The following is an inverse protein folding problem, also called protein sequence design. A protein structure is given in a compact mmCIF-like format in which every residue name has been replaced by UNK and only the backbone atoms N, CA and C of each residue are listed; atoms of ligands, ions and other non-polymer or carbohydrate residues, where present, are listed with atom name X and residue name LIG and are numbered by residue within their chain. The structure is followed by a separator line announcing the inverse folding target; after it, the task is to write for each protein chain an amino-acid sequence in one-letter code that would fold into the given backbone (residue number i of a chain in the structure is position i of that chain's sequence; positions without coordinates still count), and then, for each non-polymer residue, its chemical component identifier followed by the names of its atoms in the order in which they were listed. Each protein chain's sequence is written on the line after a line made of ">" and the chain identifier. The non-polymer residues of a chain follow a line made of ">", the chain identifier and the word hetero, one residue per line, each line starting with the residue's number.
data_IF_300302130300
#
_entry.id   IF_300302130300
#
_cell.length_a   1.000
_cell.length_b   1.000
_cell.length_c   1.000
_cell.angle_alpha   90.00
_cell.angle_beta   90.00
_cell.angle_gamma   90.00
#
_symmetry.space_group_name_H-M   'P 1'
#
loop_
_entity.id
_entity.type
_entity.pdbx_description
1 polymer ?
#
# COMPACT_ATOMS: atom_id res chain seq x y z
N UNK A 1 11.31 -2.58 11.84
CA UNK A 1 10.59 -1.96 13.27
C UNK A 1 11.78 -1.14 14.23
N UNK A 2 13.39 -1.38 14.11
CA UNK A 2 14.03 -0.22 14.97
C UNK A 2 13.87 0.99 14.32
N UNK A 3 13.82 1.02 13.07
CA UNK A 3 13.94 2.60 11.99
C UNK A 3 12.84 3.07 12.32
N UNK A 4 11.56 2.43 12.36
CA UNK A 4 10.38 2.90 12.21
C UNK A 4 9.95 3.23 13.91
N UNK A 5 10.50 2.95 14.71
CA UNK A 5 10.17 3.63 16.35
C UNK A 5 11.03 4.85 16.70
N UNK A 6 11.95 5.37 16.00
CA UNK A 6 12.52 6.40 16.26
C UNK A 6 11.06 7.58 15.70
N UNK A 7 10.10 7.23 14.84
CA UNK A 7 9.57 8.32 14.16
C UNK A 7 8.26 8.87 15.49
N UNK A 8 8.06 8.57 16.59
CA UNK A 8 7.17 8.63 17.86
C UNK A 8 5.50 8.52 16.83
N UNK A 9 4.97 8.11 15.90
CA UNK A 9 3.68 7.87 14.97
C UNK A 9 2.93 6.85 15.95
N UNK A 10 3.99 5.98 17.24
CA UNK A 10 2.79 4.76 17.15
C UNK A 10 3.01 4.99 19.07
N UNK A 11 1.61 4.91 20.10
CA UNK A 11 1.45 5.38 21.21
C UNK A 11 2.43 4.41 21.97
N UNK A 12 2.81 5.58 22.51
CA UNK A 12 4.31 5.06 23.52
C UNK A 12 3.87 3.76 24.32
N UNK A 13 2.84 3.10 24.49
CA UNK A 13 2.42 1.99 25.30
C UNK A 13 3.28 0.74 24.40
N UNK A 14 3.10 1.36 23.39
CA UNK A 14 3.74 -0.17 22.05
C UNK A 14 4.97 -0.57 21.92
N UNK A 15 6.31 0.65 22.17
CA UNK A 15 7.48 1.15 22.36
C UNK A 15 8.12 0.27 23.89
N UNK A 16 7.07 -0.06 24.94
CA UNK A 16 8.10 -0.72 25.71
C UNK A 16 8.43 -1.81 25.85
N UNK A 17 9.65 -1.83 25.65
CA UNK A 17 10.78 -3.32 24.86
C UNK A 17 11.07 -3.55 26.57
N UNK A 18 10.43 -5.11 26.50
CA UNK A 18 10.84 -5.71 27.93
C UNK A 18 12.69 -5.70 27.93
N UNK A 19 13.13 -5.18 29.36
CA UNK A 19 14.91 -5.37 29.24
C UNK A 19 15.42 -6.52 29.12
N UNK A 20 14.65 -7.66 29.08
CA UNK A 20 15.46 -8.97 29.18
C UNK A 20 14.97 -9.67 27.63
N UNK A 21 14.44 -9.64 26.89
CA UNK A 21 14.03 -9.87 25.68
C UNK A 21 13.90 -9.06 24.61
N UNK A 22 14.52 -8.05 24.77
CA UNK A 22 14.60 -7.12 23.19
C UNK A 22 13.14 -7.35 22.73
N UNK A 23 12.27 -7.42 22.84
CA UNK A 23 11.11 -7.39 21.56
C UNK A 23 10.04 -6.94 22.72
N UNK A 24 9.27 -5.82 21.89
CA UNK A 24 8.00 -5.32 22.31
C UNK A 24 6.91 -6.73 22.56
N UNK A 25 6.53 -7.08 23.45
CA UNK A 25 5.98 -8.42 23.80
C UNK A 25 4.42 -8.01 23.94
N UNK A 26 4.13 -6.52 24.65
CA UNK A 26 2.76 -6.23 25.01
C UNK A 26 2.48 -5.72 23.24
N UNK A 27 3.12 -5.25 22.76
CA UNK A 27 2.30 -5.22 20.80
C UNK A 27 2.25 -6.55 20.68
N UNK A 28 3.32 -7.76 20.41
CA UNK A 28 3.01 -9.11 20.17
C UNK A 28 1.89 -9.43 20.70
N UNK A 29 1.48 -9.79 21.97
CA UNK A 29 0.21 -10.43 23.02
C UNK A 29 -0.69 -9.84 22.00
N UNK A 30 -0.96 -8.12 22.14
CA UNK A 30 -1.92 -7.96 21.91
C UNK A 30 -2.57 -8.03 20.30
N UNK A 31 -1.68 -7.86 19.30
CA UNK A 31 -1.53 -8.11 17.86
C UNK A 31 -2.32 -9.70 17.73
N UNK A 32 -1.66 -10.92 18.57
CA UNK A 32 -1.44 -12.44 18.84
C UNK A 32 -3.00 -12.61 19.24
N UNK A 33 -3.54 -11.67 20.51
CA UNK A 33 -5.14 -11.67 21.24
C UNK A 33 -6.07 -11.02 20.15
N UNK A 34 -6.20 -9.79 19.19
CA UNK A 34 -6.87 -9.61 18.62
C UNK A 34 -6.97 -10.46 17.53
N UNK A 35 -5.54 -11.37 16.84
CA UNK A 35 -6.02 -12.12 15.53
C UNK A 35 -6.52 -13.30 15.90
N UNK A 36 -6.32 -13.92 17.22
CA UNK A 36 -6.96 -15.16 17.88
C UNK A 36 -8.40 -14.86 18.03
N UNK A 37 -9.25 -13.64 18.56
CA UNK A 37 -10.78 -13.44 18.33
C UNK A 37 -10.88 -13.16 16.95
N UNK A 38 -10.18 -12.56 16.53
CA UNK A 38 -11.07 -13.00 14.85
C UNK A 38 -10.93 -14.16 14.07
N UNK A 39 -9.96 -14.66 14.42
CA UNK A 39 -9.67 -16.30 13.69
C UNK A 39 -10.88 -16.94 14.30
N UNK A 40 -11.50 -16.49 15.57
CA UNK A 40 -12.32 -17.77 16.29
C UNK A 40 -13.86 -17.00 15.96
N UNK A 41 -14.17 -15.93 15.61
CA UNK A 41 -15.22 -15.42 15.18
C UNK A 41 -15.56 -14.92 13.31
N UNK A 42 -14.49 -15.45 12.62
CA UNK A 42 -14.48 -15.68 11.33
C UNK A 42 -14.13 -16.97 10.47
N UNK A 43 -14.58 -17.56 9.52
CA UNK A 43 -14.20 -18.02 9.09
C UNK A 43 -12.79 -18.28 8.20
N UNK A 44 -12.68 -19.24 8.15
CA UNK A 44 -11.05 -19.47 7.49
C UNK A 44 -10.72 -18.99 6.24
N UNK A 45 -12.27 -19.53 5.67
CA UNK A 45 -12.29 -18.90 3.86
C UNK A 45 -11.83 -17.40 3.55
N UNK A 46 -12.59 -16.77 4.75
CA UNK A 46 -13.12 -15.68 4.93
C UNK A 46 -11.98 -14.73 4.74
N UNK A 47 -10.81 -15.20 6.36
CA UNK A 47 -10.16 -14.29 6.45
C UNK A 47 -9.34 -14.94 5.38
N UNK A 48 -8.91 -15.60 4.81
CA UNK A 48 -7.91 -15.55 3.43
C UNK A 48 -7.88 -15.10 2.67
N UNK A 49 -9.64 -14.88 1.94
CA UNK A 49 -9.71 -14.25 0.98
C UNK A 49 -9.67 -12.64 1.32
N UNK A 50 -9.64 -12.20 2.69
CA UNK A 50 -9.22 -11.10 3.42
C UNK A 50 -8.31 -10.26 2.80
N UNK A 51 -7.22 -11.47 3.11
CA UNK A 51 -5.70 -11.23 3.24
C UNK A 51 -4.80 -11.09 1.96
N UNK A 52 -5.58 -12.49 1.15
CA UNK A 52 -5.06 -12.31 -0.26
C UNK A 52 -5.57 -11.14 -0.72
N UNK A 53 -6.76 -10.05 -0.73
CA UNK A 53 -7.59 -9.03 -1.32
C UNK A 53 -6.64 -8.14 -0.53
N UNK A 54 -6.33 -7.85 0.23
CA UNK A 54 -5.14 -6.76 1.33
C UNK A 54 -3.89 -7.22 0.10
N UNK A 55 -2.60 -8.79 0.51
CA UNK A 55 -2.24 -8.23 0.16
C UNK A 55 -1.37 -8.22 -1.26
N UNK A 56 -2.77 -8.73 -2.30
CA UNK A 56 -2.59 -8.33 -3.63
C UNK A 56 -2.72 -6.89 -3.65
N UNK A 57 -3.42 -6.43 -3.23
CA UNK A 57 -4.04 -4.67 -2.80
C UNK A 57 -2.19 -3.91 -3.15
N UNK A 58 -1.51 -4.48 -2.04
CA UNK A 58 -0.17 -3.99 -1.07
C UNK A 58 0.55 -4.10 -2.41
N UNK A 59 0.63 -5.35 -2.93
CA UNK A 59 1.97 -5.49 -4.17
C UNK A 59 1.65 -4.79 -5.25
N UNK A 60 0.38 -4.49 -5.28
CA UNK A 60 -0.11 -3.53 -6.82
C UNK A 60 0.71 -1.85 -6.50
N UNK A 61 0.22 -1.54 -5.32
CA UNK A 61 0.31 -0.09 -4.94
C UNK A 61 1.95 -0.11 -5.00
N UNK A 62 2.55 -0.87 -4.37
CA UNK A 62 4.30 -1.13 -4.31
C UNK A 62 4.84 -1.11 -5.99
N UNK A 63 4.36 -1.87 -6.74
CA UNK A 63 4.70 -1.81 -8.04
C UNK A 63 4.90 -0.37 -8.78
N UNK A 64 3.43 0.36 -8.64
CA UNK A 64 3.09 1.48 -8.99
C UNK A 64 4.30 2.61 -8.48
N UNK A 65 4.28 2.10 -7.13
CA UNK A 65 5.63 3.55 -6.36
C UNK A 65 6.91 3.29 -7.20
N UNK A 66 7.22 1.74 -7.32
CA UNK A 66 8.49 1.34 -8.21
C UNK A 66 8.64 2.46 -9.29
N UNK A 67 7.26 2.02 -9.85
CA UNK A 67 7.80 2.73 -11.85
C UNK A 67 7.52 4.89 -11.19
N UNK A 68 6.47 4.84 -10.07
CA UNK A 68 6.36 6.13 -9.87
C UNK A 68 8.29 7.36 -9.51
N UNK A 69 8.59 5.93 -8.52
CA UNK A 69 10.11 6.61 -8.47
C UNK A 69 11.16 6.53 -8.88
N UNK A 70 10.96 6.04 -9.83
CA UNK A 70 12.20 5.49 -10.83
C UNK A 70 12.16 6.62 -11.67
N UNK A 71 10.63 6.83 -12.74
CA UNK A 71 10.30 7.66 -13.47
C UNK A 71 10.41 9.19 -13.82
N UNK A 72 9.61 10.08 -12.39
CA UNK A 72 9.72 11.08 -11.70
C UNK A 72 10.69 11.25 -11.04
N UNK A 73 11.70 12.60 -11.77
CA UNK A 73 12.60 12.84 -10.90
C UNK A 73 12.50 13.68 -9.95
N UNK A 74 13.19 13.89 -9.00
CA UNK A 74 13.08 14.60 -7.66
C UNK A 74 13.92 16.31 -8.49
N UNK A 75 12.84 16.93 -9.15
CA UNK A 75 12.78 17.91 -9.84
C UNK A 75 11.53 18.23 -10.51
N UNK A 76 11.04 19.86 -10.91
CA UNK A 76 10.26 20.51 -11.07
C UNK A 76 9.50 19.77 -12.30
N UNK A 77 9.85 18.53 -12.57
CA UNK A 77 9.17 18.39 -13.79
C UNK A 77 7.70 17.54 -13.58
N UNK A 78 6.99 17.64 -14.53
CA UNK A 78 5.33 17.40 -14.65
C UNK A 78 5.40 15.47 -14.36
N UNK A 79 5.11 15.38 -13.31
CA UNK A 79 5.03 13.40 -13.41
C UNK A 79 4.02 12.70 -13.86
N UNK A 80 2.81 13.68 -14.78
CA UNK A 80 1.51 13.45 -15.77
C UNK A 80 1.55 12.51 -16.47
N UNK A 81 2.87 12.22 -17.46
CA UNK A 81 3.29 11.68 -18.44
C UNK A 81 3.08 9.80 -18.25
N UNK A 82 4.23 9.59 -16.39
CA UNK A 82 4.00 8.65 -15.85
C UNK A 82 3.06 7.92 -15.51
N UNK A 83 1.87 9.00 -14.92
CA UNK A 83 0.65 8.41 -14.29
C UNK A 83 -0.28 8.32 -15.07
N UNK A 84 0.09 9.14 -16.01
CA UNK A 84 -1.12 8.76 -17.57
C UNK A 84 -0.91 7.37 -18.27
N UNK A 85 0.52 7.16 -17.96
CA UNK A 85 0.98 5.48 -18.36
C UNK A 85 0.49 4.43 -17.55
N UNK A 86 1.16 4.82 -16.08
CA UNK A 86 0.09 3.87 -14.83
C UNK A 86 -1.11 3.71 -14.95
N UNK A 87 -2.30 4.66 -14.80
CA UNK A 87 -3.41 4.60 -14.92
C UNK A 87 -3.81 3.54 -16.33
N UNK A 88 -3.43 3.76 -17.70
CA UNK A 88 -3.73 3.33 -19.14
C UNK A 88 -3.22 1.49 -18.76
N UNK A 89 -2.46 1.89 -18.21
CA UNK A 89 -1.78 0.30 -17.68
C UNK A 89 -2.66 -0.55 -17.54
N UNK A 90 -3.22 0.20 -15.85
CA UNK A 90 -4.15 -0.34 -15.36
C UNK A 90 -5.69 -0.62 -15.62
N UNK A 91 -5.91 -0.08 -15.92
CA UNK A 91 -7.07 -0.06 -17.02
C UNK A 91 -7.21 -0.88 -18.05
N UNK A 92 -6.42 -1.14 -18.62
CA UNK A 92 -5.96 -2.05 -20.28
C UNK A 92 -6.15 -3.68 -19.11
N UNK A 93 -5.37 -3.55 -18.15
CA UNK A 93 -5.17 -4.82 -17.25
C UNK A 93 -6.41 -5.02 -17.21
N UNK A 94 -7.05 -3.96 -16.46
CA UNK A 94 -8.06 -4.35 -15.39
C UNK A 94 -9.44 -4.90 -16.81
N UNK A 95 -9.36 -4.66 -17.80
CA UNK A 95 -10.40 -4.57 -18.91
C UNK A 95 -9.99 -6.28 -19.56
N UNK A 96 -8.88 -6.48 -19.38
CA UNK A 96 -8.22 -7.93 -19.62
C UNK A 96 -9.09 -8.96 -18.70
N UNK A 97 -8.92 -8.58 -17.54
CA UNK A 97 -9.63 -9.27 -16.62
C UNK A 97 -11.12 -9.37 -16.50
N UNK A 98 -12.05 -8.53 -16.93
CA UNK A 98 -12.92 -8.35 -16.80
C UNK A 98 -13.57 -9.29 -18.23
N UNK A 99 -12.84 -9.12 -19.51
CA UNK A 99 -13.40 -9.79 -20.54
C UNK A 99 -12.96 -11.29 -20.33
N UNK A 100 -11.87 -11.71 -19.04
CA UNK A 100 -11.59 -12.93 -19.33
C UNK A 100 -13.02 -13.52 -18.46
N UNK A 101 -13.21 -12.87 -17.12
CA UNK A 101 -14.50 -13.63 -15.99
C UNK A 101 -15.90 -13.14 -16.96
N UNK A 102 -16.47 -12.52 -18.01
CA UNK A 102 -17.30 -11.99 -18.38
C UNK A 102 -17.82 -12.17 -20.04
N UNK A 103 -16.49 -13.36 -20.73
CA UNK A 103 -16.81 -13.45 -22.24
C UNK A 103 -17.18 -14.67 -22.19
N UNK A 104 -18.74 -14.94 -22.99
CA UNK A 104 -18.64 -16.05 -23.21
C UNK A 104 -17.45 -17.02 -24.15
N UNK A 105 -17.67 -18.74 -24.30
CA UNK A 105 -16.91 -19.50 -24.67
C UNK A 105 -16.88 -19.52 -26.37
N UNK A 106 -15.83 -18.69 -27.00
CA UNK A 106 -15.45 -18.76 -28.20
C UNK A 106 -14.59 -18.04 -28.82
N UNK A 107 -14.18 -18.21 -30.18
CA UNK A 107 -13.17 -17.55 -31.01
C UNK A 107 -13.28 -16.19 -30.93
N UNK A 108 -13.33 -15.59 -30.44
CA UNK A 108 -14.08 -13.94 -30.12
C UNK A 108 -13.20 -13.88 -28.98
N UNK A 109 -13.35 -14.73 -27.70
CA UNK A 109 -12.99 -13.99 -26.39
C UNK A 109 -11.34 -14.39 -26.40
N UNK A 110 -10.75 -15.43 -27.68
CA UNK A 110 -9.60 -15.48 -27.60
C UNK A 110 -9.20 -14.51 -28.05
N UNK A 111 -9.61 -13.87 -29.34
CA UNK A 111 -8.96 -12.66 -30.33
C UNK A 111 -8.98 -11.53 -29.21
N UNK A 112 -9.92 -11.04 -28.35
CA UNK A 112 -10.23 -9.58 -27.42
C UNK A 112 -9.47 -10.12 -26.52
N UNK A 113 -8.87 -11.48 -26.07
CA UNK A 113 -7.68 -11.59 -25.03
C UNK A 113 -6.54 -11.08 -25.68
N UNK A 114 -6.11 -11.48 -26.43
CA UNK A 114 -5.19 -11.59 -27.84
C UNK A 114 -4.59 -10.04 -28.08
N UNK A 115 -5.81 -9.62 -28.25
CA UNK A 115 -5.93 -7.84 -28.69
C UNK A 115 -5.64 -7.49 -27.40
N UNK A 116 -5.98 -7.35 -26.30
CA UNK A 116 -5.84 -6.62 -25.04
C UNK A 116 -4.56 -6.91 -24.65
N UNK A 117 -3.99 -8.04 -24.60
CA UNK A 117 -2.57 -8.14 -24.48
C UNK A 117 -1.62 -7.92 -24.83
N UNK A 118 -1.30 -7.60 -26.26
CA UNK A 118 -0.60 -7.03 -26.95
C UNK A 118 -0.89 -5.57 -27.21
N UNK A 119 -2.03 -4.67 -26.74
CA UNK A 119 -1.86 -3.54 -26.50
C UNK A 119 -1.20 -3.13 -25.31
N UNK A 120 -1.66 -4.22 -23.83
CA UNK A 120 -0.77 -3.96 -23.05
C UNK A 120 0.66 -4.06 -23.09
N UNK A 121 1.20 -5.07 -24.33
CA UNK A 121 2.72 -5.03 -24.16
C UNK A 121 3.13 -3.74 -25.21
N UNK A 122 2.50 -3.50 -25.97
CA UNK A 122 2.60 -2.09 -27.05
C UNK A 122 2.65 -0.68 -25.82
N UNK A 123 1.80 -0.69 -24.99
CA UNK A 123 1.96 0.25 -23.66
C UNK A 123 2.65 0.86 -22.96
N UNK A 124 3.72 -0.73 -22.71
CA UNK A 124 4.74 -0.87 -22.03
C UNK A 124 6.40 -0.69 -22.73
N UNK A 125 6.38 -1.01 -24.02
CA UNK A 125 7.26 -0.65 -25.02
C UNK A 125 7.17 0.95 -25.46
N UNK A 126 5.59 1.74 -25.60
CA UNK A 126 5.75 3.00 -26.05
C UNK A 126 6.30 3.64 -24.55
N UNK A 127 5.94 3.33 -23.35
CA UNK A 127 6.64 3.68 -22.10
C UNK A 127 8.36 3.83 -22.33
N UNK A 128 8.79 2.74 -22.47
CA UNK A 128 10.07 2.53 -23.04
C UNK A 128 11.01 3.30 -23.47
N UNK A 129 10.17 3.72 -24.72
CA UNK A 129 10.96 4.55 -25.97
C UNK A 129 10.37 6.17 -25.13
N UNK A 130 9.54 6.61 -24.65
CA UNK A 130 8.78 7.74 -24.43
C UNK A 130 9.34 8.15 -23.01
N UNK A 131 9.52 7.63 -21.80
CA UNK A 131 10.41 8.29 -20.81
C UNK A 131 11.93 7.69 -20.64
N UNK A 132 12.53 8.47 -21.13
CA UNK A 132 14.48 8.21 -20.39
C UNK A 132 14.64 8.21 -19.13
N UNK A 133 14.89 6.88 -18.93
CA UNK A 133 15.28 6.66 -17.58
C UNK A 133 15.85 8.18 -16.49
N UNK A 134 14.58 8.67 -15.81
CA UNK A 134 15.74 9.89 -15.05
C UNK A 134 16.38 9.58 -13.98
N UNK A 135 16.41 8.16 -13.21
CA UNK A 135 16.96 7.79 -12.08
C UNK A 135 18.28 6.64 -12.36
N UNK A 136 19.46 6.93 -12.57
CA UNK A 136 19.83 5.20 -12.17
C UNK A 136 20.24 4.96 -10.70
N UNK A 137 20.54 3.63 -9.94
CA UNK A 137 20.05 3.40 -8.62
C UNK A 137 21.59 3.64 -8.28
N UNK A 138 22.21 4.30 -7.69
CA UNK A 138 23.83 4.09 -6.98
C UNK A 138 24.07 2.84 -6.37
N UNK A 139 23.20 1.98 -6.06
CA UNK A 139 23.59 0.40 -5.21
C UNK A 139 23.00 -0.32 -5.23
N UNK A 140 21.48 -0.46 -5.51
CA UNK A 140 20.55 -2.02 -6.16
C UNK A 140 19.41 -1.44 -7.17
N UNK A 141 20.09 -1.50 -8.28
CA UNK A 141 18.79 -2.27 -9.42
C UNK A 141 18.07 -3.12 -9.77
N UNK A 142 16.70 -3.23 -9.64
CA UNK A 142 16.06 -4.30 -9.80
C UNK A 142 16.93 -4.73 -11.38
N UNK A 143 17.15 -6.05 -11.99
CA UNK A 143 17.54 -6.56 -12.86
C UNK A 143 16.02 -6.76 -13.85
N UNK A 144 15.86 -6.34 -15.08
CA UNK A 144 14.46 -5.92 -15.71
C UNK A 144 13.71 -5.02 -15.68
N UNK A 145 13.95 -3.63 -15.19
CA UNK A 145 12.84 -2.80 -15.65
C UNK A 145 12.38 -1.87 -16.54
N UNK A 146 11.45 -1.87 -17.67
CA UNK A 146 10.14 -2.24 -16.35
C UNK A 146 9.74 -3.48 -16.43
N UNK A 147 10.06 -4.15 -16.66
CA UNK A 147 9.25 -5.72 -17.14
C UNK A 147 8.51 -6.42 -15.95
N UNK A 148 9.46 -6.25 -15.05
CA UNK A 148 9.76 -6.80 -13.48
C UNK A 148 8.07 -5.85 -12.67
N UNK A 149 8.00 -4.86 -12.51
CA UNK A 149 7.23 -4.34 -12.33
C UNK A 149 5.81 -4.19 -13.12
N UNK A 150 5.58 -4.44 -14.37
CA UNK A 150 4.57 -4.35 -15.51
C UNK A 150 3.70 -5.59 -15.55
N UNK A 151 4.74 -6.88 -15.09
CA UNK A 151 4.17 -8.36 -14.36
C UNK A 151 3.40 -8.04 -13.69
N UNK A 152 4.19 -7.56 -12.53
CA UNK A 152 3.67 -7.81 -10.94
C UNK A 152 1.99 -7.32 -10.92
N UNK A 153 2.17 -5.76 -11.59
CA UNK A 153 0.59 -5.12 -11.49
C UNK A 153 -0.36 -5.85 -12.55
N UNK A 154 -0.01 -6.79 -13.83
CA UNK A 154 -0.92 -7.47 -14.09
C UNK A 154 -1.39 -8.75 -13.75
N UNK A 155 -0.36 -9.48 -13.20
CA UNK A 155 -0.54 -10.61 -11.88
C UNK A 155 -1.57 -10.33 -11.21
N UNK A 156 -1.30 -9.19 -10.23
CA UNK A 156 -2.01 -8.60 -9.15
C UNK A 156 -3.50 -8.36 -9.62
N UNK A 157 -3.43 -7.88 -10.44
CA UNK A 157 -5.73 -6.86 -11.26
C UNK A 157 -5.77 -8.35 -11.80
N UNK A 158 -5.14 -9.74 -11.92
CA UNK A 158 -5.87 -10.44 -12.83
C UNK A 158 -6.29 -11.75 -11.65
N UNK A 159 -5.49 -11.39 -10.44
CA UNK A 159 -5.34 -12.67 -9.60
C UNK A 159 -6.64 -11.72 -8.71
N UNK A 160 -7.00 -10.29 -8.48
CA UNK A 160 -7.92 -9.35 -7.89
C UNK A 160 -9.17 -9.93 -8.36
N UNK A 161 -9.54 -9.91 -9.93
CA UNK A 161 -10.19 -10.23 -10.66
C UNK A 161 -10.58 -11.63 -10.60
N UNK A 162 -9.98 -12.77 -10.22
CA UNK A 162 -10.08 -14.16 -10.15
C UNK A 162 -10.82 -14.01 -8.51
N UNK A 163 -10.83 -13.53 -7.86
CA UNK A 163 -11.64 -13.76 -6.61
C UNK A 163 -13.30 -13.48 -6.12
N UNK A 164 -13.63 -14.02 -5.60
CA UNK A 164 -15.36 -13.79 -5.39
C UNK A 164 -15.96 -12.48 -5.24
N UNK A 165 -16.79 -11.89 -5.92
CA UNK A 165 -17.19 -10.91 -5.41
C UNK A 165 -18.06 -10.66 -4.30
N UNK A 166 -18.89 -11.66 -3.39
CA UNK A 166 -19.19 -11.62 -2.21
C UNK A 166 -17.82 -11.24 -1.21
N UNK A 167 -16.87 -11.52 -1.75
CA UNK A 167 -16.07 -11.36 -0.78
C UNK A 167 -15.22 -9.73 -0.63
N UNK A 168 -15.08 -9.45 -2.01
CA UNK A 168 -15.53 -7.60 -1.81
C UNK A 168 -16.20 -6.82 -0.66
N UNK A 169 -17.20 -7.11 -0.88
CA UNK A 169 -18.57 -6.41 0.33
C UNK A 169 -18.06 -6.83 1.26
N UNK A 170 -17.63 -7.98 2.18
CA UNK A 170 -17.44 -8.29 3.26
C UNK A 170 -15.82 -7.38 3.64
N UNK A 171 -15.04 -7.01 2.50
CA UNK A 171 -13.21 -6.64 3.20
C UNK A 171 -13.92 -5.06 2.92
N UNK A 172 -14.69 -4.34 1.95
CA UNK A 172 -15.01 -3.15 2.03
C UNK A 172 -15.47 -2.70 3.51
N UNK A 173 -16.78 -3.31 3.34
CA UNK A 173 -17.21 -3.17 5.16
C UNK A 173 -16.27 -3.72 6.34
N UNK A 174 -15.26 -4.21 6.09
CA UNK A 174 -14.11 -4.20 7.10
C UNK A 174 -13.04 -3.29 7.25
N UNK A 175 -12.81 -2.83 6.09
CA UNK A 175 -11.75 -1.74 5.88
C UNK A 175 -12.64 -0.89 6.10
N UNK A 176 -13.47 -0.52 5.88
CA UNK A 176 -14.37 0.89 6.19
C UNK A 176 -14.37 1.26 7.66
N UNK A 177 -14.42 0.12 8.23
CA UNK A 177 -14.60 0.20 9.83
C UNK A 177 -12.93 0.39 10.42
N UNK A 178 -11.93 -0.02 9.92
CA UNK A 178 -10.65 -0.46 10.34
C UNK A 178 -10.66 1.43 10.19
N UNK A 179 -10.43 1.92 8.77
CA UNK A 179 -10.11 3.65 8.68
C UNK A 179 -11.33 4.43 9.01
N UNK A 180 -12.36 3.61 9.77
CA UNK A 180 -13.03 4.87 10.75
C UNK A 180 -12.67 4.49 11.78
N UNK A 181 -12.42 3.61 12.52
CA UNK A 181 -11.78 3.83 13.80
C UNK A 181 -10.23 4.08 13.76
N UNK A 182 -9.69 4.23 12.26
CA UNK A 182 -8.13 5.51 12.61
C UNK A 182 -8.60 6.66 12.41
N UNK A 183 -9.81 7.04 11.75
CA UNK A 183 -9.77 8.14 11.65
C UNK A 183 -10.29 9.00 12.77
N UNK A 184 -11.15 8.42 13.53
CA UNK A 184 -11.45 9.08 15.21
C UNK A 184 -10.09 9.13 16.07
N UNK A 185 -9.54 7.68 16.06
CA UNK A 185 -8.34 7.63 16.99
C UNK A 185 -7.50 8.71 16.28
N UNK A 186 -7.53 9.03 14.71
CA UNK A 186 -6.28 9.90 14.42
C UNK A 186 -6.87 11.57 14.64
N UNK A 187 -8.17 11.88 14.81
CA UNK A 187 -8.59 13.24 15.05
C UNK A 187 -8.37 13.21 16.62
N UNK A 188 -8.48 12.41 17.18
CA UNK A 188 -8.30 12.51 19.17
C UNK A 188 -6.99 12.44 19.23
N UNK A 189 -5.67 11.64 18.26
CA UNK A 189 -4.52 11.39 19.18
C UNK A 189 -4.13 13.51 18.13
N UNK A 190 -4.77 13.87 17.34
CA UNK A 190 -3.95 15.25 16.67
C UNK A 190 -4.38 16.03 17.94
N UNK A 191 -5.38 15.91 18.45
CA UNK A 191 -5.83 16.45 19.81
C UNK A 191 -4.82 16.79 20.67
N UNK A 192 -4.51 15.29 21.22
CA UNK A 192 -3.76 14.93 22.56
C UNK A 192 -2.11 15.74 21.92
N UNK A 193 -2.27 15.48 20.51
CA UNK A 193 -0.80 15.99 20.15
C UNK A 193 -0.42 17.39 20.28
N UNK A 194 -1.43 18.42 20.44
CA UNK A 194 -1.42 20.05 20.40
C UNK A 194 -1.81 20.03 21.71
N UNK A 195 -2.37 19.35 22.69
CA UNK A 195 -2.54 19.78 23.99
C UNK A 195 -0.96 18.99 25.08
N UNK A 196 -0.25 18.32 24.88
CA UNK A 196 0.79 18.00 25.21
C UNK A 196 2.12 19.13 24.68
N UNK A 197 2.17 19.50 23.19
CA UNK A 197 3.03 20.42 22.69
C UNK A 197 3.10 21.67 23.59
N UNK A 198 1.76 22.19 24.24
CA UNK A 198 1.53 23.21 24.40
C UNK A 198 1.72 23.07 25.98
N UNK A 199 1.89 22.48 26.85
CA UNK A 199 2.87 21.82 27.79
C UNK A 199 4.29 21.78 27.98
N UNK A 200 4.38 21.07 26.71
CA UNK A 200 5.80 21.36 26.67
C UNK A 200 6.73 22.95 26.44
N UNK A 201 6.11 23.25 26.19
CA UNK A 201 6.84 24.73 25.73
C UNK A 201 6.27 25.53 26.97
N UNK A 202 5.07 25.45 27.45
CA UNK A 202 4.99 26.08 28.46
C UNK A 202 6.53 25.72 29.79
N UNK A 203 6.47 24.50 30.28
CA UNK A 203 7.86 23.98 30.87
C UNK A 203 9.26 25.04 30.69
N UNK A 204 9.07 24.79 29.10
CA UNK A 204 10.28 24.96 28.28
C UNK A 204 10.74 26.88 28.38
N UNK A 205 9.80 27.57 29.26
CA UNK A 205 9.59 28.51 29.08
C UNK A 205 9.93 29.62 30.84
N UNK A 206 8.73 28.52 31.53
CA UNK A 206 9.16 28.54 33.11
C UNK A 206 10.71 28.17 33.28
N UNK A 207 11.78 27.16 32.69
CA UNK A 207 12.67 26.82 32.73
C UNK A 207 13.89 28.01 32.39
N UNK A 208 13.80 28.43 31.66
CA UNK A 208 14.23 29.92 30.73
C UNK A 208 14.35 30.53 31.86
N UNK A 209 12.99 31.47 32.42
CA UNK A 209 12.63 32.25 32.97
C UNK A 209 13.38 32.05 34.60
N UNK A 210 13.69 30.82 35.12
CA UNK A 210 14.36 30.23 36.66
C UNK A 210 16.07 30.74 36.33
N UNK A 211 16.36 30.72 34.81
CA UNK A 211 17.46 30.42 34.94
C UNK A 211 18.37 31.80 34.44
N UNK A 212 17.22 32.95 34.03
CA UNK A 212 17.83 34.35 34.19
C UNK A 212 18.06 35.46 35.02
N UNK A 213 17.17 34.24 36.09
CA UNK A 213 17.55 35.39 37.92
C UNK A 213 18.12 35.32 38.20
#
# INVERSE_FOLDING_TARGET
>A
MCVIGRSRVVPVWFAKIHHRTSTPVNASSFLGIFTAVLALFTDLNILLNLVSIGTLFVFYMVANALIFKRYVPVGPTKPWPTLTFLTLFSTISLVFTLIWQLAPQGKVKAFMLGASAVVAIATVLIFRYVVPQANKPELWGVPFMPWTPCVSIFLNIFLLGSLDAPSYVRFGYFSGLIVLVYLFYGVHASSDAEANGCFGVRDGQDLKELIEV
#
